data_IF_172414089540
#
_entry.id   IF_172414089540
#
_cell.length_a   1.000
_cell.length_b   1.000
_cell.length_c   1.000
_cell.angle_alpha   90.00
_cell.angle_beta   90.00
_cell.angle_gamma   90.00
#
_symmetry.space_group_name_H-M   'P 1'
#
loop_
_entity.id
_entity.type
_entity.pdbx_description
1 polymer ?
#
# COMPACT_ATOMS: atom_id res chain seq x y z
N UNK A 1 40.84 -6.23 -3.55
CA UNK A 1 39.38 -5.93 -2.66
C UNK A 1 38.56 -5.11 -3.51
N UNK A 2 39.04 -3.61 -3.32
CA UNK A 2 37.81 -2.65 -3.57
C UNK A 2 37.81 -2.96 -5.52
N UNK A 3 38.94 -2.93 -6.10
CA UNK A 3 38.29 -3.28 -7.67
C UNK A 3 37.81 -4.90 -7.94
N UNK A 4 37.83 -5.83 -7.38
CA UNK A 4 37.42 -6.50 -7.26
C UNK A 4 35.75 -6.68 -7.10
N UNK A 5 35.21 -6.03 -5.84
CA UNK A 5 34.15 -5.54 -5.62
C UNK A 5 33.46 -4.39 -6.91
N UNK A 6 34.50 -3.50 -7.32
CA UNK A 6 33.88 -2.98 -8.34
C UNK A 6 33.47 -3.55 -9.78
N UNK A 7 34.33 -4.32 -10.12
CA UNK A 7 34.42 -5.59 -11.32
C UNK A 7 33.04 -6.41 -11.14
N UNK A 8 32.64 -6.91 -9.36
CA UNK A 8 31.46 -7.55 -9.23
C UNK A 8 30.46 -6.66 -9.72
N UNK A 9 29.86 -5.11 -9.18
CA UNK A 9 29.22 -4.61 -9.22
C UNK A 9 28.48 -4.30 -10.50
N UNK A 10 30.09 -4.08 -11.38
CA UNK A 10 30.01 -3.88 -12.63
C UNK A 10 28.97 -4.98 -13.47
N UNK A 11 29.36 -6.38 -13.71
CA UNK A 11 28.51 -7.40 -13.59
C UNK A 11 27.48 -7.58 -12.87
N UNK A 12 27.15 -7.38 -12.18
CA UNK A 12 25.68 -7.82 -11.48
C UNK A 12 24.80 -6.32 -12.14
N UNK A 13 25.28 -5.36 -12.46
CA UNK A 13 24.60 -4.16 -13.20
C UNK A 13 24.06 -4.21 -14.53
N UNK A 14 24.94 -4.82 -15.31
CA UNK A 14 24.85 -5.27 -16.51
C UNK A 14 23.74 -5.87 -16.99
N UNK A 15 23.17 -7.40 -15.71
CA UNK A 15 22.77 -8.17 -15.96
C UNK A 15 21.03 -7.76 -15.22
N UNK A 16 21.59 -6.83 -14.82
CA UNK A 16 19.79 -6.25 -14.02
C UNK A 16 19.32 -5.16 -14.88
N UNK A 17 17.91 -5.99 -15.58
CA UNK A 17 16.65 -5.03 -16.10
C UNK A 17 16.23 -3.66 -15.27
N UNK A 18 16.08 -2.47 -15.39
CA UNK A 18 15.21 -2.07 -14.83
C UNK A 18 13.99 -1.52 -15.16
N UNK A 19 12.79 -1.86 -14.90
CA UNK A 19 11.71 -1.40 -15.64
C UNK A 19 11.13 -0.02 -14.89
N UNK A 20 10.17 0.84 -15.86
CA UNK A 20 9.69 2.08 -15.14
C UNK A 20 7.82 1.34 -15.56
N UNK A 21 7.22 1.70 -14.46
CA UNK A 21 5.63 1.45 -14.64
C UNK A 21 5.48 2.84 -14.46
N UNK A 22 4.78 3.47 -15.75
CA UNK A 22 3.58 4.72 -15.77
C UNK A 22 2.31 4.32 -15.76
N UNK A 23 1.84 5.31 -15.28
CA UNK A 23 0.51 5.33 -14.93
C UNK A 23 -0.42 6.40 -13.77
N UNK A 24 -1.48 7.04 -14.40
CA UNK A 24 -2.14 8.33 -13.40
C UNK A 24 -2.30 7.48 -12.01
N UNK A 25 -2.58 8.49 -10.99
CA UNK A 25 -3.13 8.32 -9.73
C UNK A 25 -3.75 7.03 -9.63
N UNK A 26 -3.91 5.93 -8.60
CA UNK A 26 -4.92 4.67 -8.60
C UNK A 26 -4.72 3.96 -9.58
N UNK A 27 -4.16 3.95 -11.10
CA UNK A 27 -3.72 3.05 -11.56
C UNK A 27 -3.21 1.28 -11.63
N UNK A 28 -3.41 0.99 -9.86
CA UNK A 28 -2.66 -0.42 -9.95
C UNK A 28 -1.50 0.03 -9.58
N UNK A 29 -0.53 0.57 -9.99
CA UNK A 29 0.83 0.38 -10.20
C UNK A 29 1.56 -0.39 -8.80
N UNK A 30 0.89 -0.14 -7.93
CA UNK A 30 1.70 -0.36 -6.49
C UNK A 30 0.89 -1.37 -6.30
N UNK A 31 -0.20 -1.85 -6.35
CA UNK A 31 -0.51 -3.22 -7.10
C UNK A 31 0.53 -4.30 -7.76
N UNK A 32 0.50 -3.73 -8.58
CA UNK A 32 1.38 -4.76 -10.00
C UNK A 32 2.89 -4.63 -8.61
N UNK A 33 3.44 -4.30 -8.36
CA UNK A 33 4.73 -3.94 -7.82
C UNK A 33 4.79 -4.96 -6.60
N UNK A 34 3.75 -5.03 -5.92
CA UNK A 34 3.18 -5.61 -4.58
C UNK A 34 3.14 -7.40 -5.10
N UNK A 35 2.68 -7.80 -5.97
CA UNK A 35 2.51 -9.25 -7.12
C UNK A 35 3.61 -9.69 -7.31
N UNK A 36 4.22 -8.25 -7.87
CA UNK A 36 5.77 -8.84 -8.26
C UNK A 36 6.58 -9.37 -7.11
N UNK A 37 6.59 -8.72 -5.80
CA UNK A 37 7.19 -9.35 -4.27
C UNK A 37 6.33 -10.48 -4.37
N UNK A 38 5.40 -10.93 -4.67
CA UNK A 38 4.48 -12.03 -3.92
C UNK A 38 5.03 -13.48 -4.58
N UNK A 39 5.23 -13.03 -5.84
CA UNK A 39 5.64 -14.14 -7.17
C UNK A 39 7.00 -14.40 -7.32
N UNK A 40 8.11 -13.72 -7.19
CA UNK A 40 9.66 -13.54 -7.30
C UNK A 40 10.57 -13.20 -6.21
N UNK A 41 9.71 -12.71 -5.19
CA UNK A 41 10.67 -12.35 -4.24
C UNK A 41 9.93 -13.57 -3.06
N UNK A 42 10.93 -13.24 -1.50
CA UNK A 42 10.31 -14.11 -0.72
C UNK A 42 8.89 -13.60 -0.07
N UNK A 43 7.93 -12.85 -0.63
CA UNK A 43 6.69 -12.50 -0.24
C UNK A 43 6.92 -10.99 0.63
N UNK A 44 6.35 -11.37 1.71
CA UNK A 44 6.13 -9.97 2.60
C UNK A 44 6.25 -10.47 4.10
N UNK A 45 7.33 -9.65 4.67
CA UNK A 45 7.58 -9.50 6.41
C UNK A 45 6.37 -9.88 7.56
N UNK A 46 6.71 -10.56 8.63
CA UNK A 46 5.79 -9.50 9.38
C UNK A 46 5.84 -8.63 9.62
N UNK A 47 6.89 -7.67 9.72
CA UNK A 47 7.35 -6.04 10.05
C UNK A 47 6.78 -5.08 8.68
N UNK A 48 6.58 -6.24 7.43
CA UNK A 48 5.79 -5.28 6.37
C UNK A 48 4.62 -5.54 6.54
N UNK A 49 3.73 -6.98 7.14
CA UNK A 49 2.41 -7.16 7.26
C UNK A 49 1.97 -5.92 8.64
N UNK A 50 2.50 -5.72 9.44
CA UNK A 50 2.12 -4.76 10.31
C UNK A 50 2.10 -3.64 10.08
N UNK A 51 2.96 -3.04 9.33
CA UNK A 51 2.88 -1.59 8.42
C UNK A 51 1.35 -1.53 7.99
N UNK A 52 1.48 -2.70 6.92
CA UNK A 52 -0.05 -2.81 6.07
C UNK A 52 -1.01 -3.07 6.78
N UNK A 53 -1.17 -3.21 8.18
CA UNK A 53 -2.41 -3.50 8.95
C UNK A 53 -2.59 -1.87 9.08
N UNK A 54 -1.51 -1.24 9.57
CA UNK A 54 -1.85 0.28 9.80
C UNK A 54 -3.02 0.90 8.87
N UNK A 55 -2.39 0.88 7.76
CA UNK A 55 -2.56 1.19 6.34
C UNK A 55 -4.18 1.14 5.83
N UNK A 56 -4.44 -0.40 6.16
CA UNK A 56 -5.61 -0.78 6.07
C UNK A 56 -6.60 -0.66 7.27
N UNK A 57 -6.59 -0.07 8.20
CA UNK A 57 -7.34 0.37 9.27
C UNK A 57 -7.36 1.43 8.34
N UNK A 58 -6.75 2.79 8.28
CA UNK A 58 -6.93 3.85 7.98
C UNK A 58 -7.70 3.91 6.55
N UNK A 59 -7.40 2.83 5.99
CA UNK A 59 -8.31 2.96 4.36
C UNK A 59 -9.89 2.67 4.46
N UNK A 60 -9.88 1.54 5.04
CA UNK A 60 -11.25 0.84 5.98
C UNK A 60 -11.98 2.10 6.35
N UNK A 61 -11.49 3.03 7.73
CA UNK A 61 -11.97 3.83 8.33
C UNK A 61 -12.30 5.10 7.23
N UNK A 62 -11.31 5.46 5.85
CA UNK A 62 -11.78 6.40 5.07
C UNK A 62 -12.77 6.38 3.97
N UNK A 63 -12.79 4.91 3.81
CA UNK A 63 -13.72 4.34 2.82
C UNK A 63 -15.42 4.20 3.76
N UNK A 64 -15.13 4.25 4.71
CA UNK A 64 -16.63 3.94 6.04
C UNK A 64 -16.58 5.13 5.70
N UNK A 65 -16.48 6.56 6.40
CA UNK A 65 -16.20 8.22 6.52
C UNK A 65 -17.03 8.42 4.89
N UNK A 66 -16.42 8.24 4.12
CA UNK A 66 -17.07 8.78 2.42
C UNK A 66 -18.32 8.14 1.91
N UNK A 67 -18.63 6.97 2.36
CA UNK A 67 -19.64 6.08 2.45
C UNK A 67 -20.85 7.06 3.25
N UNK A 68 -20.66 7.21 5.00
CA UNK A 68 -21.40 8.15 5.45
C UNK A 68 -21.69 9.55 5.35
N UNK A 69 -20.76 9.94 5.00
CA UNK A 69 -20.63 11.81 4.34
C UNK A 69 -21.66 11.85 2.99
N UNK A 70 -21.93 10.33 2.08
CA UNK A 70 -22.52 10.66 0.77
C UNK A 70 -24.00 10.77 1.28
N UNK A 71 -24.85 11.62 1.11
CA UNK A 71 -26.28 11.60 1.05
C UNK A 71 -27.24 10.69 0.98
N UNK A 72 -26.93 10.29 -0.29
CA UNK A 72 -27.35 8.95 -0.99
C UNK A 72 -27.44 7.84 -0.01
N UNK A 73 -26.61 7.61 1.38
CA UNK A 73 -27.15 6.56 2.05
C UNK A 73 -27.58 6.88 2.95
N UNK A 74 -28.99 6.42 3.44
CA UNK A 74 -29.43 6.98 4.23
C UNK A 74 -29.24 6.41 5.92
N UNK A 75 -28.60 6.81 6.47
CA UNK A 75 -28.15 6.41 8.09
C UNK A 75 -28.79 7.11 9.09
N UNK A 76 -29.61 6.13 10.20
CA UNK A 76 -30.65 6.68 11.01
C UNK A 76 -29.82 7.68 11.75
N UNK A 77 -30.05 8.93 12.51
CA UNK A 77 -29.72 9.70 12.87
C UNK A 77 -29.01 9.50 14.17
N UNK A 78 -29.41 8.53 15.11
CA UNK A 78 -29.00 8.08 16.24
C UNK A 78 -27.75 7.22 16.49
N UNK A 79 -27.01 6.83 15.25
CA UNK A 79 -26.29 5.74 14.61
C UNK A 79 -25.07 7.17 14.69
N UNK A 80 -25.30 8.02 13.98
CA UNK A 80 -24.29 8.94 13.53
C UNK A 80 -23.60 9.83 14.81
N UNK A 81 -24.49 9.58 15.86
CA UNK A 81 -23.98 10.37 17.05
C UNK A 81 -22.70 9.48 17.73
N UNK A 82 -22.94 8.17 17.78
CA UNK A 82 -21.86 7.32 18.36
C UNK A 82 -20.47 7.34 17.19
N UNK A 83 -21.13 7.04 15.96
CA UNK A 83 -20.12 7.48 14.83
C UNK A 83 -18.44 8.77 15.31
N UNK A 84 -19.58 9.52 15.66
CA UNK A 84 -18.25 11.36 15.98
C UNK A 84 -17.85 10.92 17.37
N UNK A 85 -18.46 10.48 18.53
CA UNK A 85 -17.77 10.10 19.65
C UNK A 85 -16.55 8.98 19.46
N UNK A 86 -17.04 7.63 18.43
CA UNK A 86 -15.87 6.60 18.36
C UNK A 86 -14.59 7.53 17.53
N UNK A 87 -14.89 8.15 16.40
CA UNK A 87 -13.98 9.13 15.37
C UNK A 87 -13.11 10.26 16.13
N UNK A 88 -13.21 11.16 17.63
CA UNK A 88 -12.64 11.59 17.95
C UNK A 88 -12.04 11.52 19.19
N UNK A 89 -11.93 9.88 19.92
CA UNK A 89 -11.34 9.32 20.35
C UNK A 89 -9.68 8.83 19.99
#
# INVERSE_FOLDING_TARGET
MIEEQIKYDKRTADTKLKLLLLGTGDSGKSTFMKQMKVIHLDGFSSNDKEKFRVVLKEGCLSAMKSLLENENVHVPKHLKVWFWVVTSL
#
